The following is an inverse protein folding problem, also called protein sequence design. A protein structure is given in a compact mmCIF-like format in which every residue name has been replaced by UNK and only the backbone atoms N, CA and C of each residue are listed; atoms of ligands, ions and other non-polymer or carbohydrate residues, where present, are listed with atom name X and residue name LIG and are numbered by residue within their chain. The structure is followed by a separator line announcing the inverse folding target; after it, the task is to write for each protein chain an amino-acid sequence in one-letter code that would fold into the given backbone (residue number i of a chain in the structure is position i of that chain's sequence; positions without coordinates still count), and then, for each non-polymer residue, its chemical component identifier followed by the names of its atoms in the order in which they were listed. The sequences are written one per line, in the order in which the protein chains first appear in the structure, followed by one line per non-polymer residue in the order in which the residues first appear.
data_IF_938549353898
#
_entry.id   IF_938549353898
#
_cell.length_a   1.000
_cell.length_b   1.000
_cell.length_c   1.000
_cell.angle_alpha   90.00
_cell.angle_beta   90.00
_cell.angle_gamma   90.00
#
_symmetry.space_group_name_H-M   'P 1'
#
loop_
_entity.id
_entity.type
_entity.pdbx_description
1 polymer ?
#
# COMPACT_ATOMS: atom_id res chain seq x y z
N UNK A 1 23.68 13.04 12.66
CA UNK A 1 23.50 14.31 12.12
C UNK A 1 22.77 14.72 11.22
N UNK A 2 21.29 15.24 11.58
CA UNK A 2 20.28 15.38 11.21
C UNK A 2 20.88 16.84 10.31
N UNK A 3 20.41 17.03 9.10
CA UNK A 3 20.63 18.34 8.69
C UNK A 3 19.37 19.37 8.98
N UNK A 4 18.93 20.44 9.30
CA UNK A 4 17.96 20.75 9.55
C UNK A 4 17.54 21.99 8.11
N UNK A 5 16.18 20.93 8.18
CA UNK A 5 15.22 20.89 6.71
C UNK A 5 15.33 20.00 5.67
N UNK A 6 15.99 18.60 6.32
CA UNK A 6 15.74 17.80 5.37
C UNK A 6 15.13 16.49 6.41
N UNK A 7 14.65 16.80 7.17
CA UNK A 7 13.20 15.88 7.81
C UNK A 7 11.85 16.22 6.45
N UNK A 8 11.77 15.17 5.63
CA UNK A 8 10.97 14.90 5.26
C UNK A 8 9.48 15.02 6.01
N UNK A 9 8.35 15.16 6.11
CA UNK A 9 7.12 14.85 6.97
C UNK A 9 6.78 13.56 6.86
N UNK A 10 7.48 12.61 7.54
CA UNK A 10 7.64 11.28 6.87
C UNK A 10 6.11 10.51 7.70
N UNK A 11 5.06 10.20 7.23
CA UNK A 11 3.68 10.09 8.15
C UNK A 11 3.43 8.73 7.80
N UNK A 12 3.02 8.21 9.22
CA UNK A 12 2.46 6.76 9.21
C UNK A 12 0.92 6.48 9.19
N UNK A 13 0.55 6.37 8.30
CA UNK A 13 -0.59 6.03 8.64
C UNK A 13 -1.02 4.41 9.26
N UNK A 14 -2.27 4.52 9.93
CA UNK A 14 -2.15 3.04 11.05
C UNK A 14 -3.77 3.06 10.56
N UNK A 15 -4.24 1.60 10.43
CA UNK A 15 -5.85 1.34 10.08
C UNK A 15 -5.74 1.06 11.54
N UNK A 16 -6.78 1.79 12.30
CA UNK A 16 -7.03 1.72 13.92
C UNK A 16 -8.87 1.46 14.01
N UNK A 17 -9.43 0.92 15.02
CA UNK A 17 -10.74 0.98 15.14
C UNK A 17 -11.14 2.12 15.80
N UNK A 18 -10.38 3.00 16.10
CA UNK A 18 -10.84 4.25 16.68
C UNK A 18 -9.43 4.74 17.27
N UNK A 19 -9.25 6.02 17.39
CA UNK A 19 -8.20 7.09 17.59
C UNK A 19 -7.57 6.93 18.91
N UNK A 20 -7.92 5.89 19.39
CA UNK A 20 -7.11 5.74 21.21
C UNK A 20 -5.89 5.46 20.70
N UNK A 21 -5.05 5.76 21.53
CA UNK A 21 -3.38 4.56 21.49
C UNK A 21 -3.41 3.14 21.77
N UNK A 22 -4.05 2.89 22.61
CA UNK A 22 -4.57 0.98 22.49
C UNK A 22 -4.86 0.70 20.54
N UNK A 23 -6.28 1.03 20.06
CA UNK A 23 -6.30 1.17 18.81
C UNK A 23 -4.90 1.05 17.75
N UNK A 24 -4.50 2.16 17.73
CA UNK A 24 -3.16 2.12 16.91
C UNK A 24 -2.32 1.68 17.27
N UNK A 25 -1.65 1.58 18.68
CA UNK A 25 -0.88 0.45 18.65
C UNK A 25 -1.13 -1.22 18.35
N UNK A 26 -2.52 -1.74 18.89
CA UNK A 26 -3.10 -2.25 18.12
C UNK A 26 -3.39 -2.72 16.37
N UNK A 27 -3.38 -1.55 15.46
CA UNK A 27 -3.07 -1.66 14.51
C UNK A 27 -1.84 -1.29 13.74
N UNK A 28 -0.56 -1.00 14.69
CA UNK A 28 1.11 -1.32 14.26
C UNK A 28 1.34 -2.44 14.32
N UNK A 29 0.89 -3.12 15.71
CA UNK A 29 1.18 -4.60 16.33
C UNK A 29 0.90 -5.33 14.94
N UNK A 30 -0.35 -5.40 14.53
CA UNK A 30 -1.18 -6.25 13.23
C UNK A 30 -0.88 -5.78 11.92
N UNK A 31 0.62 -4.68 11.78
CA UNK A 31 0.96 -4.25 10.63
C UNK A 31 -0.13 -3.37 9.43
N UNK A 32 -1.15 -3.20 10.85
CA UNK A 32 -2.22 -2.45 9.36
C UNK A 32 -1.68 -0.46 9.28
N UNK A 33 -0.51 -0.98 8.83
CA UNK A 33 -0.19 0.84 8.39
C UNK A 33 1.02 1.06 7.00
N UNK A 34 1.25 2.10 7.12
CA UNK A 34 2.12 2.02 5.92
C UNK A 34 2.67 3.81 6.12
N UNK A 35 3.62 4.13 5.00
CA UNK A 35 4.43 5.29 5.80
C UNK A 35 4.26 6.25 3.98
N UNK A 36 4.39 7.32 4.45
CA UNK A 36 4.27 8.37 3.21
C UNK A 36 5.21 10.05 3.30
N UNK A 37 5.64 10.08 2.37
CA UNK A 37 6.58 11.35 2.54
C UNK A 37 6.15 12.69 3.27
N UNK A 38 4.82 12.78 2.96
CA UNK A 38 4.00 13.73 3.89
C UNK A 38 2.42 13.14 4.12
N UNK A 39 1.75 14.41 4.67
CA UNK A 39 -0.38 13.95 4.96
C UNK A 39 -0.45 14.38 3.40
N UNK A 40 -0.29 14.71 2.46
CA UNK A 40 -0.94 14.94 1.08
C UNK A 40 -0.68 14.01 0.53
N UNK A 41 0.00 12.96 0.39
CA UNK A 41 -0.30 11.34 0.04
C UNK A 41 -1.26 10.46 0.53
N UNK A 42 -1.98 10.22 -0.12
CA UNK A 42 -2.89 8.89 -0.21
C UNK A 42 -3.05 7.68 -0.64
N UNK A 43 -3.21 6.85 -0.29
CA UNK A 43 -3.27 5.53 -0.64
C UNK A 43 -4.14 4.34 -0.30
N UNK A 44 -4.69 4.17 -0.57
CA UNK A 44 -5.82 3.05 -0.56
C UNK A 44 -5.41 1.46 -0.86
N UNK A 45 -5.43 0.04 -0.30
CA UNK A 45 -4.95 -0.84 -0.77
C UNK A 45 -5.70 -1.62 -0.54
N UNK A 46 -6.32 -2.27 -1.07
CA UNK A 46 -7.48 -3.65 -1.30
C UNK A 46 -7.30 -4.81 -1.91
N UNK A 47 -7.49 -5.62 -1.34
CA UNK A 47 -7.38 -7.43 -2.23
C UNK A 47 -8.85 -7.64 -1.65
N UNK A 48 -9.58 -8.37 -2.65
CA UNK A 48 -10.94 -8.62 -3.12
C UNK A 48 -10.61 -10.08 -3.67
N UNK A 49 -11.55 -11.22 -3.34
CA UNK A 49 -11.69 -12.63 -3.75
C UNK A 49 -13.30 -12.70 -3.59
N UNK A 50 -13.71 -13.25 -4.71
CA UNK A 50 -15.13 -13.52 -3.82
C UNK A 50 -15.67 -12.22 -3.72
N UNK A 51 -16.75 -12.85 -2.17
CA UNK A 51 -17.39 -11.66 -1.19
C UNK A 51 -16.46 -11.40 -0.49
N UNK A 52 -15.15 -11.75 -0.79
CA UNK A 52 -13.78 -11.56 0.77
C UNK A 52 -13.47 -10.38 0.39
N UNK A 53 -12.97 -9.28 1.34
CA UNK A 53 -11.83 -8.16 1.04
C UNK A 53 -11.13 -8.10 2.50
N UNK A 54 -9.73 -7.75 2.14
CA UNK A 54 -8.25 -7.39 2.68
C UNK A 54 -7.57 -6.12 2.48
N UNK A 55 -7.43 -5.37 3.15
CA UNK A 55 -6.64 -4.32 2.91
C UNK A 55 -5.33 -4.64 3.56
N UNK A 56 -4.07 -3.51 4.19
CA UNK A 56 -2.74 -3.77 4.68
C UNK A 56 -2.60 -4.45 5.95
N UNK A 57 -1.80 -5.20 5.88
CA UNK A 57 -1.76 -5.52 7.25
C UNK A 57 -2.65 -7.06 7.57
N UNK A 58 -3.67 -6.93 6.69
CA UNK A 58 -4.55 -8.48 6.50
C UNK A 58 -4.43 -9.17 5.77
N UNK A 59 -5.17 -10.21 6.11
CA UNK A 59 -5.29 -11.42 5.43
C UNK A 59 -6.00 -11.59 4.40
N UNK A 60 -6.34 -12.34 3.30
CA UNK A 60 -7.07 -12.52 2.35
C UNK A 60 -7.18 -13.96 2.14
N UNK A 61 -8.26 -14.66 2.45
CA UNK A 61 -8.35 -16.09 1.92
C UNK A 61 -8.87 -16.20 0.96
N UNK A 62 -8.17 -16.22 -0.54
CA UNK A 62 -9.05 -16.24 -2.02
C UNK A 62 -9.65 -17.85 -2.32
N UNK A 63 -9.75 -18.73 -1.33
CA UNK A 63 -9.98 -20.09 -1.46
C UNK A 63 -9.73 -20.71 -2.93
N UNK A 64 -8.55 -20.72 -3.31
CA UNK A 64 -8.15 -21.18 -4.70
C UNK A 64 -8.44 -20.20 -5.93
N UNK A 65 -9.45 -19.08 -5.46
CA UNK A 65 -10.11 -18.07 -6.61
C UNK A 65 -9.09 -17.10 -6.92
N UNK A 66 -9.37 -16.80 -8.23
CA UNK A 66 -8.67 -15.14 -8.28
C UNK A 66 -8.46 -14.49 -7.65
N UNK A 67 -7.71 -13.46 -6.73
CA UNK A 67 -7.28 -12.47 -6.19
C UNK A 67 -7.21 -11.19 -7.31
N UNK A 68 -8.14 -9.84 -6.79
CA UNK A 68 -7.72 -8.91 -7.46
C UNK A 68 -7.26 -7.44 -6.56
N UNK A 69 -6.18 -6.94 -6.89
CA UNK A 69 -5.53 -6.21 -5.89
C UNK A 69 -5.68 -4.40 -6.57
N UNK A 70 -6.84 -4.08 -5.86
CA UNK A 70 -6.74 -2.66 -6.39
C UNK A 70 -6.11 -1.65 -5.31
N UNK A 71 -5.51 -0.59 -6.69
CA UNK A 71 -4.58 0.54 -5.45
C UNK A 71 -5.03 1.73 -5.76
N UNK A 72 -5.44 2.31 -5.23
CA UNK A 72 -6.08 3.79 -5.16
C UNK A 72 -5.05 5.07 -4.76
N UNK A 73 -4.58 6.24 -5.14
CA UNK A 73 -3.26 6.91 -5.04
C UNK A 73 -3.66 8.42 -5.02
N UNK A 74 -3.63 9.19 -4.66
CA UNK A 74 -3.77 10.39 -4.78
C UNK A 74 -2.07 11.47 -3.95
N UNK A 75 -1.93 12.84 -4.25
CA UNK A 75 -1.51 13.57 -4.01
C UNK A 75 0.38 13.18 -4.86
N UNK A 76 0.62 12.48 -6.05
CA UNK A 76 1.79 11.45 -6.16
C UNK A 76 1.59 12.19 -7.62
N UNK A 77 1.68 13.57 -8.40
CA UNK A 77 1.72 13.85 -9.55
C UNK A 77 2.85 13.26 -10.48
N UNK A 78 2.22 12.54 -11.80
CA UNK A 78 2.74 11.64 -12.38
C UNK A 78 3.85 10.37 -11.67
N UNK A 79 3.33 9.76 -10.57
CA UNK A 79 3.81 9.09 -9.83
C UNK A 79 3.87 7.44 -10.24
N UNK A 80 4.43 6.24 -9.95
CA UNK A 80 4.87 5.28 -10.19
C UNK A 80 4.18 4.42 -9.07
N UNK A 81 3.18 3.66 -9.41
CA UNK A 81 2.32 2.59 -8.66
C UNK A 81 3.55 1.30 -8.98
N UNK A 82 3.62 0.48 -7.81
CA UNK A 82 4.52 -0.53 -8.22
C UNK A 82 4.13 -2.12 -7.22
N UNK A 83 3.58 -2.92 -7.59
CA UNK A 83 3.35 -4.23 -6.25
C UNK A 83 4.47 -4.62 -6.50
N UNK A 84 4.91 -5.04 -5.27
CA UNK A 84 6.02 -6.41 -5.02
C UNK A 84 5.27 -7.84 -4.30
N UNK A 85 6.18 -9.07 -4.96
CA UNK A 85 5.73 -10.31 -3.88
C UNK A 85 6.92 -11.09 -3.73
N UNK A 86 6.92 -12.42 -3.06
CA UNK A 86 8.47 -13.22 -3.33
C UNK A 86 9.45 -12.95 -4.53
N UNK A 87 8.45 -13.13 -5.70
CA UNK A 87 9.25 -12.95 -6.98
C UNK A 87 9.73 -11.27 -7.47
N UNK A 88 9.58 -10.47 -6.82
CA UNK A 88 10.06 -9.14 -6.86
C UNK A 88 8.74 -8.42 -7.35
N UNK A 89 9.03 -7.16 -8.35
CA UNK A 89 7.75 -6.40 -9.06
C UNK A 89 7.20 -7.24 -10.18
N UNK A 90 6.09 -7.77 -9.75
CA UNK A 90 4.70 -8.08 -10.67
C UNK A 90 3.92 -7.19 -11.45
N UNK A 91 3.70 -5.70 -10.84
CA UNK A 91 3.26 -5.03 -11.76
C UNK A 91 3.65 -3.39 -11.06
N UNK A 92 3.51 -2.14 -12.67
CA UNK A 92 3.96 -1.48 -12.55
C UNK A 92 3.21 -0.25 -13.06
N UNK A 93 2.14 0.36 -12.86
CA UNK A 93 1.79 1.73 -13.50
C UNK A 93 1.42 2.97 -13.08
N UNK A 94 1.77 3.98 -14.16
CA UNK A 94 2.18 5.26 -13.95
C UNK A 94 0.75 6.16 -13.48
N UNK A 95 0.62 7.47 -12.51
CA UNK A 95 -0.35 7.74 -12.61
C UNK A 95 -0.46 9.02 -13.55
N UNK A 96 -1.45 9.45 -13.63
CA UNK A 96 -1.96 10.53 -14.25
C UNK A 96 -0.70 11.81 -14.27
N UNK A 97 -0.68 12.82 -14.48
CA UNK A 97 -0.39 14.07 -14.13
C UNK A 97 -0.42 15.08 -12.78
N UNK A 98 -2.14 14.42 -12.64
CA UNK A 98 -2.35 15.33 -11.35
C UNK A 98 -2.52 14.60 -10.16
N UNK A 99 -1.45 13.30 -10.32
CA UNK A 99 -1.47 12.46 -9.09
C UNK A 99 -2.61 11.47 -8.68
N UNK A 100 -3.48 11.23 -9.27
CA UNK A 100 -4.60 10.61 -8.78
C UNK A 100 -4.73 9.82 -9.79
N UNK A 101 -4.91 8.23 -9.23
CA UNK A 101 -5.31 7.07 -10.13
C UNK A 101 -5.37 5.96 -9.29
N UNK A 102 -6.09 4.80 -9.92
CA UNK A 102 -6.54 3.61 -9.50
C UNK A 102 -6.05 2.30 -10.64
N UNK A 103 -4.74 1.44 -10.00
CA UNK A 103 -4.09 0.63 -10.56
C UNK A 103 -5.14 -0.81 -10.28
N UNK A 104 -5.60 -2.02 -10.79
CA UNK A 104 -5.37 -2.93 -10.74
C UNK A 104 -4.73 -4.23 -11.46
N UNK A 105 -4.86 -5.28 -10.34
CA UNK A 105 -3.86 -6.17 -10.68
C UNK A 105 -4.50 -7.60 -10.05
N UNK A 106 -4.18 -8.60 -10.94
CA UNK A 106 -5.27 -9.72 -10.32
C UNK A 106 -4.03 -11.17 -10.39
N UNK A 107 -3.78 -12.05 -9.44
CA UNK A 107 -3.37 -13.10 -9.29
C UNK A 107 -4.13 -14.06 -8.28
N UNK A 108 -3.55 -14.90 -8.00
CA UNK A 108 -3.40 -16.31 -7.35
C UNK A 108 -3.14 -16.14 -6.23
N UNK A 109 -3.42 -17.22 -5.04
CA UNK A 109 -2.68 -16.99 -3.96
C UNK A 109 -1.34 -17.82 -4.32
N UNK A 110 -1.27 -18.92 -5.31
CA UNK A 110 -0.29 -19.62 -5.40
C UNK A 110 0.99 -18.70 -6.69
N UNK A 111 0.31 -17.62 -6.97
CA UNK A 111 1.66 -17.29 -7.86
C UNK A 111 1.80 -15.74 -6.54
N UNK A 112 1.24 -15.40 -5.77
CA UNK A 112 1.39 -14.37 -4.90
C UNK A 112 1.44 -14.65 -3.28
N UNK A 113 2.38 -14.96 -2.19
CA UNK A 113 2.15 -15.31 -1.26
C UNK A 113 1.51 -13.62 -0.29
N UNK A 114 2.44 -12.82 -0.75
CA UNK A 114 2.07 -11.46 -0.04
C UNK A 114 2.29 -10.60 -1.14
N UNK A 115 1.68 -9.23 -0.86
CA UNK A 115 1.60 -7.96 -1.89
C UNK A 115 1.92 -6.88 -0.75
N UNK A 116 2.62 -5.86 -1.10
CA UNK A 116 3.15 -4.80 -0.88
C UNK A 116 3.08 -4.23 -1.96
N UNK A 117 2.78 -2.77 -1.81
CA UNK A 117 2.67 -1.32 -2.80
C UNK A 117 3.68 -0.49 -2.36
N UNK A 118 4.38 0.34 -3.37
CA UNK A 118 5.14 1.18 -3.55
C UNK A 118 4.93 2.07 -4.18
N UNK A 119 5.09 3.27 -4.21
CA UNK A 119 4.49 4.56 -4.99
C UNK A 119 5.58 5.22 -4.80
N UNK A 120 6.22 5.80 -5.78
CA UNK A 120 7.53 6.99 -6.33
C UNK A 120 7.39 7.95 -7.32
N UNK A 121 7.94 9.03 -6.86
CA UNK A 121 8.01 10.16 -7.73
C UNK A 121 9.06 9.56 -9.28
N UNK A 122 8.99 10.59 -10.38
CA UNK A 122 9.87 10.21 -11.45
C UNK A 122 10.82 10.39 -10.91
N UNK A 123 11.23 11.54 -10.16
CA UNK A 123 12.43 11.71 -9.35
C UNK A 123 13.28 10.00 -8.88
N UNK A 124 12.51 9.02 -8.56
CA UNK A 124 12.45 8.04 -7.93
C UNK A 124 12.36 7.76 -6.10
N UNK A 125 12.06 9.01 -6.14
CA UNK A 125 12.18 9.65 -4.50
C UNK A 125 10.64 8.29 -4.37
N UNK A 126 10.60 8.18 -2.61
CA UNK A 126 9.41 7.10 -2.47
C UNK A 126 8.72 8.40 -1.63
N UNK A 127 7.72 8.28 -2.27
CA UNK A 127 6.18 8.84 -2.02
C UNK A 127 5.31 7.92 -1.14
N UNK A 128 4.89 6.69 -0.65
CA UNK A 128 4.64 5.73 -0.15
C UNK A 128 5.10 4.33 -0.11
N UNK A 129 5.18 3.82 0.98
CA UNK A 129 5.55 2.45 0.81
C UNK A 129 4.32 1.34 2.30
N UNK A 130 3.71 0.52 1.89
CA UNK A 130 2.92 -0.26 2.73
C UNK A 130 3.78 -1.11 3.50
N UNK A 131 2.92 -1.60 4.44
CA UNK A 131 3.53 -3.17 4.82
C UNK A 131 2.36 -4.25 4.31
N UNK A 132 2.72 -5.37 4.16
CA UNK A 132 2.40 -6.11 3.54
C UNK A 132 0.88 -7.05 3.89
N UNK A 133 -0.12 -6.92 2.52
CA UNK A 133 -1.46 -7.72 2.83
C UNK A 133 -0.74 -9.30 2.50
N UNK A 134 -1.63 -9.91 2.94
CA UNK A 134 -1.48 -11.58 2.45
C UNK A 134 -2.61 -12.27 1.87
N UNK A 135 -1.99 -13.06 0.67
CA UNK A 135 -2.98 -14.14 0.46
C UNK A 135 -2.65 -15.27 0.42
N UNK A 136 -3.92 -16.29 0.75
CA UNK A 136 -3.85 -17.32 1.30
C UNK A 136 -5.01 -18.16 0.92
#
# INVERSE_FOLDING_TARGET
MHLAGQLGTPHTVVFAEDLSTEAILAGLRHGRSWIAESTSVHLEVTASSADRVAAVGQRLSTGGEQATVRVWVSGVPSGVVSLHTERGTVHREALPPDGTGTTRWHTTADEAGFVRVEVRHPTRQMAALTNPLILT
#
